data_IF_744690380677
#
_entry.id   IF_744690380677
#
_cell.length_a   1.000
_cell.length_b   1.000
_cell.length_c   1.000
_cell.angle_alpha   90.00
_cell.angle_beta   90.00
_cell.angle_gamma   90.00
#
_symmetry.space_group_name_H-M   'P 1'
#
loop_
_entity.id
_entity.type
_entity.pdbx_description
1 polymer ?
#
# COMPACT_ATOMS: atom_id res chain seq x y z
N UNK A 1 12.70 -2.96 -18.57
CA UNK A 1 11.05 -3.27 -18.06
C UNK A 1 10.68 -4.80 -17.71
N UNK A 2 11.84 -5.81 -16.95
CA UNK A 2 11.52 -6.71 -17.05
C UNK A 2 10.90 -7.37 -15.68
N UNK A 3 10.49 -6.56 -14.86
CA UNK A 3 9.72 -7.26 -13.62
C UNK A 3 7.92 -6.89 -13.46
N UNK A 4 8.05 -6.38 -14.60
CA UNK A 4 6.37 -6.09 -14.88
C UNK A 4 5.73 -7.40 -15.22
N UNK A 5 6.17 -8.09 -16.23
CA UNK A 5 5.54 -9.47 -16.75
C UNK A 5 5.57 -10.54 -15.46
N UNK A 6 6.22 -10.35 -14.39
CA UNK A 6 6.02 -11.83 -13.61
C UNK A 6 5.22 -11.34 -13.07
N UNK A 7 4.69 -10.22 -11.69
CA UNK A 7 3.69 -9.45 -11.29
C UNK A 7 2.33 -9.49 -12.20
N UNK A 8 2.43 -9.91 -12.99
CA UNK A 8 0.97 -9.65 -13.66
C UNK A 8 0.48 -11.21 -13.96
N UNK A 9 0.85 -12.21 -14.00
CA UNK A 9 1.07 -13.55 -13.94
C UNK A 9 0.54 -14.20 -12.00
N UNK A 10 0.62 -13.19 -11.68
CA UNK A 10 0.11 -13.56 -10.01
C UNK A 10 -1.44 -13.50 -10.23
N UNK A 11 -2.13 -14.53 -9.88
CA UNK A 11 -3.47 -14.40 -9.43
C UNK A 11 -3.87 -13.41 -8.28
N UNK A 12 -2.92 -13.14 -7.33
CA UNK A 12 -3.19 -12.05 -6.10
C UNK A 12 -1.93 -11.90 -5.36
N UNK A 13 -1.74 -10.36 -5.26
CA UNK A 13 -0.85 -10.16 -4.48
C UNK A 13 -1.06 -9.43 -3.51
N UNK A 14 -1.15 -9.50 -2.22
CA UNK A 14 -1.27 -8.72 -1.27
C UNK A 14 0.07 -7.74 -0.39
N UNK A 15 -0.20 -6.73 0.28
CA UNK A 15 0.60 -5.89 0.40
C UNK A 15 0.22 -5.64 2.01
N UNK A 16 0.94 -6.13 3.04
CA UNK A 16 0.59 -5.58 4.26
C UNK A 16 1.41 -4.46 4.54
N UNK A 17 1.23 -3.30 5.05
CA UNK A 17 1.38 -2.19 5.84
C UNK A 17 0.85 -1.26 6.43
N UNK A 18 1.15 -0.36 7.32
CA UNK A 18 0.29 0.78 8.07
C UNK A 18 1.29 2.44 7.23
N UNK A 19 -0.11 3.29 7.47
CA UNK A 19 0.17 4.77 7.38
C UNK A 19 0.22 4.95 5.48
N UNK A 20 0.56 6.34 5.47
CA UNK A 20 0.89 7.08 3.78
C UNK A 20 1.86 5.79 2.66
N UNK A 21 2.60 5.12 3.82
CA UNK A 21 3.36 4.09 3.24
C UNK A 21 3.10 2.58 2.08
N UNK A 22 1.90 2.31 2.86
CA UNK A 22 0.65 1.38 2.24
C UNK A 22 0.17 2.24 0.77
N UNK A 23 -0.14 3.38 1.00
CA UNK A 23 -1.18 4.44 0.20
C UNK A 23 -0.12 4.40 -1.13
N UNK A 24 1.41 4.60 -1.38
CA UNK A 24 2.27 4.67 -2.34
C UNK A 24 2.67 3.51 -2.85
N UNK A 25 2.53 2.56 -2.17
CA UNK A 25 2.76 0.93 -2.90
C UNK A 25 1.21 0.80 -3.79
N UNK A 26 0.01 0.65 -2.95
CA UNK A 26 -0.75 0.83 -3.71
C UNK A 26 -1.17 1.85 -4.84
N UNK A 27 -1.09 2.42 -4.53
CA UNK A 27 -0.65 3.67 -6.61
C UNK A 27 -0.16 2.72 -6.80
N UNK A 28 1.20 2.55 -6.77
CA UNK A 28 2.55 2.11 -7.91
C UNK A 28 1.91 0.85 -8.28
N UNK A 29 1.70 -0.03 -7.54
CA UNK A 29 0.84 -1.23 -8.18
C UNK A 29 -0.46 -1.25 -8.63
N UNK A 30 -1.27 0.15 -8.78
CA UNK A 30 -2.62 -0.14 -9.04
C UNK A 30 -3.13 -0.92 -10.37
N UNK A 31 -1.90 -0.66 -11.64
CA UNK A 31 -2.00 -1.92 -13.01
C UNK A 31 -2.53 -2.99 -12.39
N UNK A 32 -1.95 -3.81 -11.36
CA UNK A 32 -2.50 -5.24 -10.80
C UNK A 32 -3.78 -5.16 -10.61
N UNK A 33 -5.07 -3.91 -10.58
CA UNK A 33 -6.29 -4.17 -10.87
C UNK A 33 -6.59 -5.09 -9.21
N UNK A 34 -8.04 -6.00 -9.65
CA UNK A 34 -8.85 -6.60 -9.03
C UNK A 34 -7.58 -8.02 -7.89
N UNK A 35 -6.54 -7.53 -8.37
CA UNK A 35 -5.26 -8.95 -7.84
C UNK A 35 -4.54 -8.16 -6.76
N UNK A 36 -4.85 -7.12 -6.70
CA UNK A 36 -4.04 -6.26 -5.66
C UNK A 36 -4.83 -6.37 -4.47
N UNK A 37 -4.79 -6.26 -3.25
CA UNK A 37 -5.45 -6.48 -1.82
C UNK A 37 -4.21 -5.97 -0.69
N UNK A 38 -4.83 -5.13 -0.40
CA UNK A 38 -3.77 -3.82 0.95
C UNK A 38 -4.23 -4.30 2.23
N UNK A 39 -3.86 -5.14 3.06
CA UNK A 39 -4.22 -5.29 4.38
C UNK A 39 -3.38 -3.93 4.98
N UNK A 40 -4.03 -3.31 6.33
CA UNK A 40 -3.75 -1.90 6.79
C UNK A 40 -3.12 -2.75 7.73
N UNK A 41 -2.06 -2.82 8.49
CA UNK A 41 -1.64 -2.74 10.08
C UNK A 41 -1.75 -1.82 10.77
N UNK A 42 -2.73 -1.50 11.31
CA UNK A 42 -3.10 -0.41 12.69
C UNK A 42 -2.46 -0.54 14.14
N UNK A 43 -1.14 -0.72 14.15
CA UNK A 43 -0.82 -0.36 15.40
C UNK A 43 -1.30 0.95 15.92
N UNK A 44 -1.73 1.05 17.30
CA UNK A 44 -2.68 2.36 17.02
C UNK A 44 -2.26 3.56 17.63
N UNK A 45 -0.84 3.63 17.13
CA UNK A 45 -0.36 4.66 16.87
C UNK A 45 -0.46 5.47 15.56
N UNK A 46 -1.08 5.49 14.31
CA UNK A 46 -1.32 5.62 13.52
C UNK A 46 -0.82 6.80 12.60
N UNK A 47 0.25 7.20 12.75
CA UNK A 47 1.46 8.35 12.30
C UNK A 47 1.41 8.61 11.21
N UNK A 48 0.57 9.38 11.22
CA UNK A 48 -0.10 9.98 9.67
C UNK A 48 -1.20 11.02 10.22
N UNK A 49 -1.56 11.72 10.99
CA UNK A 49 -2.39 12.51 11.84
C UNK A 49 -2.08 13.77 12.07
N UNK A 50 -1.05 14.17 11.20
CA UNK A 50 -0.19 15.71 11.25
C UNK A 50 -0.84 16.36 12.74
N UNK A 51 -0.11 16.47 14.12
CA UNK A 51 -0.08 17.20 14.89
C UNK A 51 0.34 18.68 14.41
N UNK A 52 -0.32 19.62 13.56
CA UNK A 52 0.20 20.88 13.49
C UNK A 52 -0.99 21.51 14.08
N UNK A 53 -1.38 21.39 15.41
CA UNK A 53 -1.93 22.62 16.26
C UNK A 53 -0.75 23.68 16.55
N UNK A 54 -1.21 25.07 16.17
CA UNK A 54 -0.25 25.79 16.89
C UNK A 54 -0.69 26.29 18.48
N UNK A 55 0.40 25.53 18.99
CA UNK A 55 0.78 26.15 20.54
C UNK A 55 2.66 26.29 20.77
#
# INVERSE_FOLDING_TARGET
>A
MHNRSILNNLDQVVALAGGHGLGRVMSSLAFLNCQLTGIVTTTDDGGSTRSNLPF
#
